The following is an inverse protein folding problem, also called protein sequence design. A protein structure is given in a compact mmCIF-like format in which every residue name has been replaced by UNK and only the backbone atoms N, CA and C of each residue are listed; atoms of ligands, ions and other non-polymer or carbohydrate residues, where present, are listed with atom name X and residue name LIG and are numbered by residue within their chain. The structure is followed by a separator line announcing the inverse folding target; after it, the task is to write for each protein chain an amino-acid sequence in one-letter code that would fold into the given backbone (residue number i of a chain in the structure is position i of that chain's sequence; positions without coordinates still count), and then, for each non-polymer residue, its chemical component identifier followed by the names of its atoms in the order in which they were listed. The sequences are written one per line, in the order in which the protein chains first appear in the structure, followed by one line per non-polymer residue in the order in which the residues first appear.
data_IF_769585545785
#
_entry.id   IF_769585545785
#
_cell.length_a   1.000
_cell.length_b   1.000
_cell.length_c   1.000
_cell.angle_alpha   90.00
_cell.angle_beta   90.00
_cell.angle_gamma   90.00
#
_symmetry.space_group_name_H-M   'P 1'
#
loop_
_entity.id
_entity.type
_entity.pdbx_description
1 polymer ?
#
# COMPACT_ATOMS: atom_id res chain seq x y z
N UNK A 1 31.13 -25.78 -22.57
CA UNK A 1 30.68 -24.25 -21.28
C UNK A 1 31.74 -22.85 -22.27
N UNK A 2 30.88 -21.84 -21.55
CA UNK A 2 29.96 -21.30 -20.86
C UNK A 2 29.02 -20.82 -22.06
N UNK A 3 27.69 -20.43 -21.20
CA UNK A 3 26.85 -19.54 -21.99
C UNK A 3 27.00 -18.06 -21.90
N UNK A 4 26.28 -17.14 -22.76
CA UNK A 4 26.45 -15.77 -22.46
C UNK A 4 25.55 -15.47 -21.24
N UNK A 5 25.95 -14.60 -20.32
CA UNK A 5 25.32 -14.03 -19.64
C UNK A 5 24.44 -12.82 -20.07
N UNK A 6 23.17 -13.27 -19.56
CA UNK A 6 21.74 -12.40 -20.22
C UNK A 6 21.35 -11.53 -18.67
N UNK A 7 21.66 -9.91 -18.62
CA UNK A 7 21.03 -9.15 -17.95
C UNK A 7 20.21 -9.74 -16.13
N UNK A 8 20.95 -9.08 -15.06
CA UNK A 8 20.21 -8.84 -13.70
C UNK A 8 19.57 -6.93 -14.59
N UNK A 9 18.36 -7.30 -14.55
CA UNK A 9 17.69 -6.25 -15.00
C UNK A 9 17.75 -5.72 -13.83
N UNK A 10 18.47 -4.60 -13.16
CA UNK A 10 17.66 -3.95 -12.17
C UNK A 10 16.48 -3.06 -12.52
N UNK A 11 15.51 -3.73 -12.42
CA UNK A 11 14.16 -2.65 -12.97
C UNK A 11 13.56 -2.15 -11.69
N UNK A 12 13.18 -0.42 -12.02
CA UNK A 12 12.85 0.24 -10.91
C UNK A 12 11.77 -0.31 -10.25
N UNK A 13 11.52 0.10 -8.86
CA UNK A 13 10.20 0.19 -8.02
C UNK A 13 9.44 0.90 -8.47
N UNK A 14 8.49 0.58 -9.17
CA UNK A 14 7.62 1.41 -9.88
C UNK A 14 6.17 1.02 -8.75
N UNK A 15 5.69 1.48 -8.09
CA UNK A 15 4.54 1.69 -6.97
C UNK A 15 3.27 1.71 -8.12
N UNK A 16 2.50 0.93 -8.18
CA UNK A 16 1.41 0.56 -9.27
C UNK A 16 0.12 0.70 -8.11
N UNK A 17 -0.82 1.76 -7.50
CA UNK A 17 -1.73 1.82 -7.39
C UNK A 17 -2.78 0.21 -7.54
N UNK A 18 -3.53 -0.10 -6.77
CA UNK A 18 -4.25 -1.33 -7.11
C UNK A 18 -5.56 -0.83 -7.71
N UNK A 19 -5.85 -0.47 -9.09
CA UNK A 19 -7.09 0.10 -9.75
C UNK A 19 -7.78 -1.49 -9.22
N UNK A 20 -9.23 -1.00 -8.13
CA UNK A 20 -10.06 -2.32 -7.84
C UNK A 20 -10.86 -2.53 -9.27
N UNK A 21 -10.18 -3.99 -9.75
CA UNK A 21 -11.08 -4.62 -10.68
C UNK A 21 -10.69 -5.98 -9.43
N UNK A 22 -11.93 -5.89 -9.42
CA UNK A 22 -12.31 -7.72 -8.03
C UNK A 22 -12.40 -8.73 -8.70
N UNK A 23 -11.08 -9.41 -8.03
CA UNK A 23 -10.84 -10.80 -9.03
C UNK A 23 -10.39 -11.17 -7.37
N UNK A 24 -11.14 -12.24 -6.88
CA UNK A 24 -11.27 -12.70 -5.41
C UNK A 24 -10.27 -13.63 -5.52
N UNK A 25 -9.41 -14.29 -4.26
CA UNK A 25 -8.44 -14.79 -4.51
C UNK A 25 -8.77 -16.39 -4.46
N UNK A 26 -10.23 -17.01 -4.86
CA UNK A 26 -10.60 -18.27 -4.84
C UNK A 26 -11.08 -18.36 -6.45
N UNK A 27 -10.68 -17.59 -7.47
CA UNK A 27 -10.58 -17.86 -8.92
C UNK A 27 -9.12 -17.69 -9.29
N UNK A 28 -7.56 -17.98 -8.38
CA UNK A 28 -6.41 -18.21 -9.04
C UNK A 28 -5.81 -19.34 -8.00
N UNK A 29 -6.24 -20.37 -8.31
CA UNK A 29 -5.13 -21.44 -7.83
C UNK A 29 -4.85 -22.43 -6.35
N UNK A 30 -6.34 -22.50 -6.11
CA UNK A 30 -6.75 -23.49 -5.16
C UNK A 30 -7.35 -25.17 -5.39
N UNK A 31 -6.22 -25.24 -6.68
CA UNK A 31 -5.94 -26.69 -7.14
C UNK A 31 -4.68 -27.44 -7.84
N UNK A 32 -3.52 -27.34 -7.26
CA UNK A 32 -2.46 -28.25 -7.35
C UNK A 32 -2.61 -29.20 -7.59
N UNK A 33 -3.95 -30.05 -7.86
CA UNK A 33 -4.25 -31.24 -8.14
C UNK A 33 -2.96 -31.72 -9.10
N UNK A 34 -2.23 -32.32 -8.71
CA UNK A 34 -1.23 -33.53 -9.27
C UNK A 34 -2.04 -34.16 -10.02
N UNK A 35 -2.55 -33.55 -10.98
CA UNK A 35 -3.49 -34.32 -12.29
C UNK A 35 -2.17 -34.50 -12.96
N UNK A 36 -1.08 -35.58 -13.07
CA UNK A 36 -0.22 -36.02 -14.62
C UNK A 36 -1.58 -35.85 -15.45
N UNK A 37 -1.27 -35.40 -16.61
CA UNK A 37 -1.86 -35.18 -17.28
C UNK A 37 -2.77 -36.18 -17.98
N UNK A 38 -4.08 -36.85 -18.07
CA UNK A 38 -4.74 -37.69 -17.82
C UNK A 38 -4.17 -38.30 -19.51
N UNK A 39 -3.87 -37.08 -20.18
CA UNK A 39 -3.15 -37.65 -21.91
C UNK A 39 -2.18 -38.04 -21.93
N UNK A 40 -0.97 -38.09 -20.43
CA UNK A 40 0.29 -38.44 -20.92
C UNK A 40 -0.01 -39.98 -20.17
N UNK A 41 -0.92 -40.16 -19.44
CA UNK A 41 -1.16 -41.70 -18.72
C UNK A 41 -2.04 -42.54 -20.30
N UNK A 42 -2.97 -41.92 -21.03
CA UNK A 42 -3.20 -42.97 -21.80
C UNK A 42 -2.73 -43.10 -23.18
N UNK A 43 -1.69 -42.26 -23.38
CA UNK A 43 -0.59 -42.28 -24.38
C UNK A 43 1.04 -43.53 -23.80
N UNK A 44 1.07 -43.14 -22.57
CA UNK A 44 1.80 -44.50 -21.80
C UNK A 44 1.47 -45.70 -22.33
N UNK A 45 0.35 -45.87 -22.44
CA UNK A 45 -1.04 -47.17 -22.32
C UNK A 45 -1.08 -47.62 -24.13
N UNK A 46 -1.20 -46.94 -24.73
CA UNK A 46 -1.20 -46.83 -26.34
C UNK A 46 0.36 -47.12 -26.95
N UNK A 47 1.25 -46.79 -26.38
CA UNK A 47 2.75 -46.79 -27.12
C UNK A 47 3.43 -48.20 -26.60
N UNK A 48 2.92 -49.09 -25.14
CA UNK A 48 3.22 -50.22 -24.67
C UNK A 48 3.06 -51.45 -25.63
N UNK A 49 2.45 -51.10 -26.87
CA UNK A 49 2.36 -52.67 -27.68
C UNK A 49 3.99 -52.36 -28.97
N UNK A 50 3.91 -53.41 -28.69
CA UNK A 50 5.05 -53.48 -29.86
C UNK A 50 4.58 -53.87 -31.52
N UNK A 51 4.91 -52.41 -32.25
CA UNK A 51 4.33 -52.88 -33.76
C UNK A 51 5.42 -53.01 -34.61
N UNK A 52 5.61 -53.54 -35.79
CA UNK A 52 6.49 -54.02 -36.49
C UNK A 52 6.66 -52.77 -37.68
N UNK A 53 7.86 -52.53 -38.13
CA UNK A 53 8.28 -52.06 -39.97
C UNK A 53 7.60 -50.91 -40.49
N UNK A 54 8.01 -50.17 -40.64
CA UNK A 54 8.21 -48.47 -41.13
C UNK A 54 6.81 -47.77 -41.73
N UNK A 55 7.13 -46.75 -41.94
CA UNK A 55 8.34 -45.65 -42.87
C UNK A 55 8.39 -44.55 -42.20
N UNK A 56 9.91 -43.86 -42.72
CA UNK A 56 10.29 -42.61 -41.71
C UNK A 56 9.55 -40.89 -41.78
N UNK A 57 8.38 -41.21 -42.38
CA UNK A 57 7.32 -39.75 -42.49
C UNK A 57 6.77 -40.29 -41.49
N UNK A 58 5.97 -40.99 -40.62
CA UNK A 58 5.26 -41.17 -39.64
C UNK A 58 6.08 -40.41 -38.27
N UNK A 59 7.35 -41.18 -38.21
CA UNK A 59 8.18 -40.75 -36.84
C UNK A 59 8.59 -38.91 -37.31
N UNK A 60 8.72 -38.27 -38.33
CA UNK A 60 8.83 -36.98 -38.21
C UNK A 60 7.44 -36.29 -37.78
N UNK A 61 5.99 -36.02 -38.06
CA UNK A 61 5.29 -36.18 -37.49
C UNK A 61 5.16 -36.42 -36.19
N UNK A 62 5.42 -37.12 -35.49
CA UNK A 62 4.59 -38.07 -34.75
C UNK A 62 6.16 -36.85 -33.68
N UNK A 63 6.93 -36.30 -34.01
CA UNK A 63 7.91 -35.68 -33.58
C UNK A 63 7.47 -34.56 -33.14
N UNK A 64 7.09 -33.70 -34.52
CA UNK A 64 6.64 -32.51 -34.36
C UNK A 64 5.51 -32.46 -33.34
N UNK A 65 4.88 -33.58 -33.47
CA UNK A 65 3.59 -33.38 -32.50
C UNK A 65 3.99 -33.66 -30.72
N UNK A 66 4.91 -34.35 -30.87
CA UNK A 66 5.84 -34.05 -29.48
C UNK A 66 6.45 -32.70 -29.42
N UNK A 67 6.90 -32.27 -30.33
CA UNK A 67 7.38 -30.53 -30.17
C UNK A 67 6.67 -29.81 -29.75
N UNK A 68 5.40 -29.89 -30.05
CA UNK A 68 4.44 -28.90 -30.00
C UNK A 68 3.73 -28.94 -28.80
N UNK A 69 3.74 -30.72 -27.97
CA UNK A 69 3.02 -30.72 -27.01
C UNK A 69 4.13 -30.06 -25.76
N UNK A 70 5.46 -30.47 -25.76
CA UNK A 70 6.64 -29.53 -25.23
C UNK A 70 6.65 -28.24 -25.29
N UNK A 71 6.48 -27.53 -26.40
CA UNK A 71 5.92 -26.53 -26.15
C UNK A 71 5.21 -26.02 -25.53
N UNK A 72 3.77 -26.11 -25.64
CA UNK A 72 2.65 -25.75 -25.00
C UNK A 72 2.68 -26.31 -23.90
N UNK A 73 3.19 -27.24 -22.71
CA UNK A 73 3.54 -27.25 -21.52
C UNK A 73 4.80 -26.48 -21.10
N UNK A 74 5.71 -26.00 -21.89
CA UNK A 74 6.69 -25.11 -21.36
C UNK A 74 5.92 -23.60 -21.21
N UNK A 75 4.99 -23.34 -21.99
CA UNK A 75 4.54 -22.07 -22.18
C UNK A 75 3.31 -22.19 -20.92
N UNK A 76 2.78 -23.11 -20.75
CA UNK A 76 1.77 -23.28 -19.32
C UNK A 76 2.67 -23.21 -17.82
N UNK A 77 3.57 -23.82 -18.01
CA UNK A 77 4.73 -23.63 -16.54
C UNK A 77 5.47 -22.74 -16.74
N UNK A 78 5.76 -21.39 -17.94
CA UNK A 78 6.11 -20.03 -17.53
C UNK A 78 4.96 -19.33 -17.47
N UNK A 79 4.10 -19.69 -17.72
CA UNK A 79 2.46 -18.50 -17.11
C UNK A 79 2.48 -18.89 -15.88
N UNK A 80 2.23 -19.92 -15.24
CA UNK A 80 1.98 -20.14 -14.35
C UNK A 80 3.04 -19.80 -13.00
N UNK A 81 4.41 -20.19 -12.92
CA UNK A 81 5.26 -19.56 -12.61
C UNK A 81 5.62 -17.68 -12.55
N UNK A 82 5.06 -17.42 -13.64
CA UNK A 82 4.80 -16.10 -13.62
C UNK A 82 3.73 -15.40 -12.63
N UNK A 83 2.33 -16.18 -12.73
CA UNK A 83 1.28 -15.61 -11.75
C UNK A 83 1.96 -15.64 -10.09
N UNK A 84 2.28 -17.23 -9.81
CA UNK A 84 2.90 -17.59 -8.58
C UNK A 84 3.64 -16.24 -8.04
N UNK A 85 4.45 -15.65 -9.07
CA UNK A 85 5.73 -14.35 -8.49
C UNK A 85 4.14 -13.52 -8.61
N UNK A 86 3.98 -12.95 -9.03
CA UNK A 86 2.89 -11.90 -9.21
C UNK A 86 2.41 -11.95 -7.76
N UNK A 87 1.43 -13.28 -7.21
CA UNK A 87 0.99 -13.10 -6.28
C UNK A 87 2.02 -13.12 -4.72
N UNK A 88 2.60 -13.42 -5.31
CA UNK A 88 3.78 -13.38 -4.16
C UNK A 88 4.45 -11.95 -4.09
N UNK A 89 4.81 -11.50 -5.19
CA UNK A 89 4.88 -9.78 -4.99
C UNK A 89 3.86 -8.91 -4.30
N UNK A 90 2.68 -9.17 -4.57
CA UNK A 90 1.60 -8.31 -4.26
C UNK A 90 1.23 -9.05 -2.65
N UNK A 91 1.31 -10.16 -2.09
CA UNK A 91 1.45 -10.45 -0.79
C UNK A 91 2.55 -9.83 0.34
N UNK A 92 3.90 -9.79 -0.57
CA UNK A 92 4.84 -8.90 -0.23
C UNK A 92 4.24 -7.78 0.04
N UNK A 93 3.77 -6.66 -0.95
CA UNK A 93 3.55 -5.30 -0.40
C UNK A 93 2.94 -4.95 0.52
N UNK A 94 1.83 -5.88 0.62
CA UNK A 94 0.53 -6.25 1.79
C UNK A 94 1.27 -6.49 3.28
N UNK A 95 2.34 -7.38 2.96
CA UNK A 95 3.07 -7.30 4.14
C UNK A 95 3.81 -6.28 4.94
N UNK A 96 4.68 -5.79 3.70
CA UNK A 96 5.42 -4.80 3.71
C UNK A 96 4.28 -2.98 4.45
N UNK A 97 3.19 -3.16 3.79
CA UNK A 97 2.25 -2.16 4.18
C UNK A 97 1.74 -2.49 6.20
N UNK A 98 1.48 -3.66 5.97
CA UNK A 98 0.99 -4.18 7.98
C UNK A 98 2.29 -3.61 8.93
N UNK A 99 3.06 -3.88 8.11
CA UNK A 99 4.62 -3.69 9.03
C UNK A 99 4.87 -2.68 9.09
N UNK A 100 4.91 -1.52 8.29
CA UNK A 100 5.05 -0.25 8.74
C UNK A 100 4.03 0.46 9.26
N UNK A 101 2.82 0.16 8.98
CA UNK A 101 1.63 0.55 10.19
C UNK A 101 1.82 -0.07 11.50
N UNK A 102 2.42 -0.93 11.72
CA UNK A 102 2.43 -1.54 12.64
C UNK A 102 3.43 -0.76 13.46
N UNK A 103 4.50 -0.47 12.86
CA UNK A 103 5.88 0.03 13.81
C UNK A 103 5.21 1.55 13.84
N UNK A 104 4.44 1.93 13.16
CA UNK A 104 3.90 3.32 13.46
C UNK A 104 3.43 3.59 14.74
N UNK A 105 2.09 2.56 14.90
CA UNK A 105 1.33 2.55 15.78
C UNK A 105 2.24 2.27 17.27
N UNK A 106 3.20 1.70 16.96
CA UNK A 106 3.73 1.23 18.00
C UNK A 106 4.82 2.67 18.69
N UNK A 107 5.57 3.20 17.50
CA UNK A 107 6.06 4.67 17.98
C UNK A 107 5.22 5.61 18.47
N UNK A 108 4.06 5.79 17.90
CA UNK A 108 3.23 6.63 18.34
C UNK A 108 2.69 6.48 20.41
N UNK A 109 2.36 5.39 20.01
CA UNK A 109 2.33 4.72 21.60
C UNK A 109 3.23 5.06 22.64
N UNK A 110 4.38 4.57 22.26
CA UNK A 110 5.95 4.63 23.07
C UNK A 110 6.29 6.42 22.88
N UNK A 111 6.02 6.99 22.37
CA UNK A 111 5.91 8.80 22.40
C UNK A 111 4.67 9.14 22.70
N UNK A 112 3.79 8.34 23.08
CA UNK A 112 2.62 9.12 23.49
C UNK A 112 2.39 8.86 25.31
N UNK A 113 3.49 7.61 26.01
CA UNK A 113 3.54 7.05 27.56
C UNK A 113 4.92 8.15 27.51
N UNK A 114 5.84 8.75 26.91
CA UNK A 114 6.61 9.30 27.37
C UNK A 114 6.56 10.94 26.95
N UNK A 115 5.57 11.50 27.21
CA UNK A 115 4.85 12.30 26.55
C UNK A 115 3.51 12.89 27.65
N UNK A 116 3.37 11.63 28.50
CA UNK A 116 2.03 11.89 29.07
C UNK A 116 0.76 11.79 28.38
N UNK A 117 0.72 11.80 27.34
CA UNK A 117 -0.58 11.90 26.41
C UNK A 117 -1.30 10.71 26.82
N UNK A 118 -2.89 10.46 26.79
CA UNK A 118 -3.45 9.73 26.59
C UNK A 118 -4.45 9.42 25.18
N UNK A 119 -3.83 8.84 24.64
CA UNK A 119 -4.41 8.25 23.16
C UNK A 119 -5.89 7.77 23.35
N UNK A 120 -6.30 6.89 24.36
CA UNK A 120 -7.92 6.85 24.69
C UNK A 120 -8.39 8.26 25.06
N UNK A 121 -8.15 9.05 25.22
CA UNK A 121 -8.75 10.20 26.01
C UNK A 121 -9.08 10.68 24.68
N UNK A 122 -7.79 10.91 23.76
CA UNK A 122 -8.05 11.67 22.87
C UNK A 122 -8.77 10.71 21.38
N UNK A 123 -8.88 9.88 21.50
CA UNK A 123 -9.76 9.03 20.62
C UNK A 123 -11.24 9.44 21.07
N UNK A 124 -11.44 9.78 22.17
CA UNK A 124 -12.80 10.00 22.85
C UNK A 124 -13.52 11.38 22.52
N UNK A 125 -12.35 11.91 22.61
CA UNK A 125 -12.76 13.34 21.52
C UNK A 125 -12.67 13.61 20.42
N UNK A 126 -12.40 12.58 19.99
CA UNK A 126 -12.32 12.64 18.58
C UNK A 126 -13.67 11.66 17.93
N UNK A 127 -14.19 11.24 18.73
CA UNK A 127 -15.48 10.15 18.34
C UNK A 127 -16.57 11.17 17.94
N UNK A 128 -17.02 11.84 18.89
CA UNK A 128 -17.93 12.74 18.32
C UNK A 128 -17.76 13.99 17.39
N UNK A 129 -16.07 14.17 16.96
CA UNK A 129 -16.22 14.98 15.71
C UNK A 129 -16.32 14.44 14.83
N UNK A 130 -15.97 12.97 14.06
CA UNK A 130 -15.92 11.74 13.49
C UNK A 130 -17.31 11.43 13.07
N UNK A 131 -18.38 11.64 14.85
CA UNK A 131 -20.10 11.39 14.29
C UNK A 131 -20.81 12.34 13.52
N UNK A 132 -20.19 13.46 13.97
CA UNK A 132 -20.98 14.99 13.93
C UNK A 132 -20.17 16.24 13.01
N UNK A 133 -19.47 16.27 13.68
CA UNK A 133 -18.25 17.30 13.16
C UNK A 133 -19.22 18.78 13.55
N UNK A 134 -19.72 18.43 14.74
CA UNK A 134 -20.84 19.82 14.87
C UNK A 134 -19.79 21.38 15.65
N UNK A 135 -19.98 22.34 15.18
CA UNK A 135 -18.98 23.67 16.04
C UNK A 135 -18.52 22.70 17.93
N UNK A 136 -19.24 22.82 18.42
CA UNK A 136 -18.41 22.35 19.50
C UNK A 136 -17.78 21.30 20.03
N UNK A 137 -17.92 20.02 18.93
CA UNK A 137 -17.07 19.62 19.01
C UNK A 137 -15.67 19.69 18.54
N UNK A 138 -15.70 20.34 17.27
CA UNK A 138 -14.91 20.85 17.04
C UNK A 138 -13.72 21.56 17.98
N UNK A 139 -14.62 22.75 18.40
CA UNK A 139 -13.71 23.67 19.53
C UNK A 139 -13.42 22.86 20.70
N UNK A 140 -14.24 21.23 20.83
CA UNK A 140 -13.68 21.08 22.38
C UNK A 140 -12.43 20.08 22.25
N UNK A 141 -12.68 19.57 20.92
CA UNK A 141 -10.97 18.80 19.94
C UNK A 141 -10.04 19.76 19.74
N UNK A 142 -10.41 20.98 19.50
CA UNK A 142 -8.82 22.24 19.74
C UNK A 142 -8.78 22.78 20.90
N UNK A 143 -9.42 22.69 22.41
CA UNK A 143 -9.20 22.97 23.47
C UNK A 143 -8.32 21.77 23.90
N UNK A 144 -8.81 20.94 23.94
CA UNK A 144 -8.05 19.53 24.33
C UNK A 144 -6.96 19.36 23.65
N UNK A 145 -5.79 19.69 22.19
CA UNK A 145 -5.38 19.84 21.74
C UNK A 145 -4.46 20.85 22.29
N UNK A 146 -4.51 21.91 22.44
CA UNK A 146 -4.08 23.08 22.90
C UNK A 146 -3.32 23.15 24.29
N UNK A 147 -4.41 22.36 25.10
CA UNK A 147 -4.06 21.78 26.51
C UNK A 147 -3.16 20.82 26.67
N UNK A 148 -2.49 20.22 25.46
CA UNK A 148 -2.28 18.83 25.62
C UNK A 148 -0.77 19.19 24.72
N UNK A 149 -0.72 19.90 23.79
CA UNK A 149 0.44 19.89 22.96
C UNK A 149 1.18 21.02 23.92
N UNK A 150 2.09 20.90 25.01
CA UNK A 150 3.08 21.79 25.93
C UNK A 150 4.16 21.82 25.20
N UNK A 151 4.88 20.54 24.70
CA UNK A 151 6.10 20.17 24.15
C UNK A 151 6.51 20.19 22.08
N UNK A 152 6.69 20.51 21.68
CA UNK A 152 6.85 20.30 20.87
C UNK A 152 7.08 18.72 20.58
N UNK A 153 7.48 17.57 21.36
CA UNK A 153 7.04 15.94 20.70
C UNK A 153 5.48 15.85 21.38
N UNK A 154 4.99 16.48 22.56
CA UNK A 154 3.93 15.91 23.16
C UNK A 154 3.12 16.75 21.37
N UNK A 155 3.29 17.83 20.70
CA UNK A 155 2.22 18.12 19.65
C UNK A 155 2.44 17.25 18.61
N UNK A 156 4.03 16.60 18.47
CA UNK A 156 4.49 15.91 17.43
C UNK A 156 3.68 14.20 17.37
N UNK A 157 2.82 13.83 18.66
CA UNK A 157 2.46 12.75 18.92
C UNK A 157 1.25 12.85 18.40
N UNK A 158 0.66 14.25 18.79
CA UNK A 158 -1.19 14.27 18.58
C UNK A 158 -1.54 14.39 17.38
N UNK A 159 -0.41 14.88 16.63
CA UNK A 159 -0.05 15.59 14.84
C UNK A 159 -0.47 14.21 14.43
N UNK A 160 1.09 13.31 14.93
CA UNK A 160 1.11 11.61 14.32
C UNK A 160 -0.32 10.77 14.43
N UNK A 161 -0.95 10.92 15.53
CA UNK A 161 -2.34 10.40 16.07
C UNK A 161 -3.24 10.45 14.99
N UNK A 162 -3.77 12.03 15.02
CA UNK A 162 -4.62 12.59 13.92
C UNK A 162 -3.97 11.94 12.44
N UNK A 163 -3.12 11.89 12.13
CA UNK A 163 -3.12 11.72 10.68
C UNK A 163 -3.06 9.74 10.40
N UNK A 164 -2.75 9.28 11.86
CA UNK A 164 -3.33 7.65 11.72
C UNK A 164 -4.45 7.64 11.50
N UNK A 165 -5.53 8.19 12.32
CA UNK A 165 -6.79 8.12 12.49
C UNK A 165 -7.37 8.88 10.90
N UNK A 166 -6.72 9.34 9.91
CA UNK A 166 -6.78 9.75 8.38
C UNK A 166 -6.47 8.82 7.55
N UNK A 167 -5.48 7.90 7.77
CA UNK A 167 -4.25 7.17 6.87
C UNK A 167 -5.10 5.79 6.80
N UNK A 168 -5.57 5.31 8.45
CA UNK A 168 -5.87 4.04 8.58
C UNK A 168 -6.72 3.44 7.71
N UNK A 169 -6.31 2.19 7.60
CA UNK A 169 -7.50 0.93 6.31
C UNK A 169 -8.49 1.27 6.85
N UNK A 170 -9.58 1.27 5.99
CA UNK A 170 -10.59 1.73 6.13
C UNK A 170 -11.28 3.04 6.41
N UNK A 171 -10.80 4.00 7.02
CA UNK A 171 -11.03 5.23 6.82
C UNK A 171 -12.12 5.47 6.09
N UNK A 172 -13.43 5.99 6.64
CA UNK A 172 -14.27 6.56 5.60
C UNK A 172 -14.36 7.98 5.40
N UNK A 173 -14.62 8.11 4.14
CA UNK A 173 -13.76 9.63 3.45
C UNK A 173 -14.55 11.18 4.70
N UNK A 174 -15.72 10.90 5.40
CA UNK A 174 -16.54 11.50 6.33
C UNK A 174 -15.19 12.40 7.37
N UNK A 175 -14.85 10.62 8.06
CA UNK A 175 -13.91 10.65 8.92
C UNK A 175 -12.77 11.06 8.63
N UNK A 176 -12.32 11.25 7.52
CA UNK A 176 -11.02 12.08 7.21
C UNK A 176 -11.22 13.41 7.09
N UNK A 177 -12.12 13.77 6.68
CA UNK A 177 -12.71 15.01 6.26
C UNK A 177 -12.97 15.99 7.48
N UNK A 178 -13.41 15.24 8.22
CA UNK A 178 -13.97 16.07 9.95
C UNK A 178 -12.59 16.18 10.53
N UNK A 179 -11.65 15.03 10.62
CA UNK A 179 -10.23 15.46 11.48
C UNK A 179 -9.47 16.63 10.52
N UNK A 180 -9.41 16.72 9.60
CA UNK A 180 -9.23 17.38 8.56
C UNK A 180 -9.05 19.03 8.95
N UNK A 181 -10.87 19.15 9.32
CA UNK A 181 -11.58 20.39 9.53
C UNK A 181 -10.88 20.60 10.90
N UNK A 182 -10.83 19.71 11.99
CA UNK A 182 -10.47 20.46 12.86
C UNK A 182 -8.73 20.68 13.05
N UNK A 183 -8.41 20.11 12.19
CA UNK A 183 -6.47 20.26 12.10
C UNK A 183 -6.39 21.47 11.26
N UNK A 184 -7.59 22.12 10.76
CA UNK A 184 -7.76 23.51 10.03
C UNK A 184 -7.96 24.54 11.25
N UNK A 185 -8.94 23.97 11.63
CA UNK A 185 -9.32 25.28 13.46
C UNK A 185 -8.37 24.84 14.56
N UNK A 186 -7.41 23.94 14.53
CA UNK A 186 -6.02 24.16 15.53
C UNK A 186 -5.00 24.99 14.41
N UNK A 187 -4.70 25.13 13.22
CA UNK A 187 -3.93 25.97 12.09
C UNK A 187 -3.98 27.21 12.64
N UNK A 188 -5.62 27.74 12.48
CA UNK A 188 -5.94 28.95 11.96
C UNK A 188 -5.48 29.33 13.70
N UNK A 189 -5.93 28.66 14.77
CA UNK A 189 -5.24 29.12 16.21
C UNK A 189 -3.90 29.81 16.29
N UNK A 190 -2.81 28.46 15.82
CA UNK A 190 -1.57 28.34 15.59
C UNK A 190 -1.02 29.77 15.11
N UNK A 191 -1.73 29.89 14.01
CA UNK A 191 -1.04 30.95 13.21
C UNK A 191 -1.59 32.29 13.63
N UNK A 192 -2.74 32.79 14.71
CA UNK A 192 -3.18 33.93 15.42
C UNK A 192 -2.56 33.83 16.78
N UNK A 193 -1.94 33.13 17.14
CA UNK A 193 -1.89 33.10 18.67
C UNK A 193 0.07 32.93 18.63
N UNK A 194 0.72 32.64 17.61
CA UNK A 194 2.21 32.64 16.98
C UNK A 194 2.53 31.25 17.87
N UNK A 195 1.89 29.56 17.71
CA UNK A 195 2.54 28.89 18.31
C UNK A 195 2.78 27.91 17.20
N UNK A 196 4.29 28.33 16.59
CA UNK A 196 5.13 27.72 15.96
C UNK A 196 5.36 26.10 15.86
N UNK A 197 5.68 25.59 17.08
CA UNK A 197 5.78 24.30 17.40
C UNK A 197 4.62 23.06 16.97
N UNK A 198 3.74 23.43 17.23
CA UNK A 198 2.57 22.72 17.01
C UNK A 198 2.12 22.98 15.30
N UNK A 199 1.96 24.53 14.91
CA UNK A 199 1.97 24.70 13.34
C UNK A 199 2.58 23.69 12.74
N UNK A 200 4.23 24.19 12.59
CA UNK A 200 5.00 22.90 12.12
C UNK A 200 4.96 21.16 12.51
N UNK A 201 4.17 20.99 13.71
CA UNK A 201 3.56 19.35 13.54
C UNK A 201 2.79 19.28 13.09
N UNK A 202 1.68 20.00 12.82
CA UNK A 202 0.57 19.50 12.16
C UNK A 202 1.31 20.13 10.48
N UNK A 203 2.19 20.96 10.29
CA UNK A 203 2.49 21.19 8.68
C UNK A 203 2.95 20.08 8.14
N UNK A 204 3.88 19.33 9.21
CA UNK A 204 4.43 17.93 8.82
C UNK A 204 3.28 16.56 8.36
N UNK A 205 2.15 16.62 8.75
CA UNK A 205 1.09 15.63 8.72
C UNK A 205 -0.49 16.24 8.08
N UNK A 206 -0.33 17.51 7.44
CA UNK A 206 -1.30 18.00 6.91
C UNK A 206 -1.70 17.64 5.54
N UNK A 207 0.04 17.78 4.40
CA UNK A 207 0.03 16.90 3.75
C UNK A 207 -0.27 16.05 3.07
N UNK A 208 0.09 14.46 3.60
CA UNK A 208 -0.34 13.40 3.53
C UNK A 208 -2.16 13.00 4.12
N UNK A 209 -2.46 13.91 5.19
CA UNK A 209 -3.75 13.70 5.05
C UNK A 209 -5.10 14.21 4.26
N UNK A 210 -4.35 15.21 3.76
CA UNK A 210 -5.47 15.68 2.96
C UNK A 210 -5.15 15.04 1.62
N UNK A 211 -3.82 14.76 1.00
CA UNK A 211 -3.98 13.81 0.12
C UNK A 211 -4.32 12.34 0.35
N UNK A 212 -4.27 11.81 1.06
CA UNK A 212 -5.14 10.19 1.60
C UNK A 212 -6.64 10.30 1.26
N UNK A 213 -7.08 11.86 1.78
CA UNK A 213 -8.55 12.10 1.69
C UNK A 213 -9.04 12.12 0.14
N UNK A 214 -8.05 12.98 -0.73
CA UNK A 214 -8.08 13.31 -2.31
C UNK A 214 -8.22 12.03 -3.20
N UNK A 215 -8.04 10.89 -2.87
CA UNK A 215 -7.53 9.83 -3.08
C UNK A 215 -9.18 8.95 -3.43
N UNK A 216 -9.11 8.40 -4.88
CA UNK A 216 -10.40 7.68 -4.94
C UNK A 216 -11.91 8.22 -4.19
N UNK A 217 -11.89 10.05 -4.01
CA UNK A 217 -13.23 10.60 -4.03
C UNK A 217 -14.16 10.90 -5.47
N UNK A 218 -15.41 11.08 -4.81
CA UNK A 218 -16.23 11.43 -5.84
C UNK A 218 -16.44 12.75 -5.76
N UNK A 219 -16.78 13.47 -7.31
CA UNK A 219 -16.78 14.99 -7.51
C UNK A 219 -17.66 15.40 -6.46
N UNK A 220 -18.66 15.30 -5.38
CA UNK A 220 -18.79 16.03 -4.33
C UNK A 220 -17.96 15.97 -3.15
N UNK A 221 -17.07 15.14 -3.03
CA UNK A 221 -16.10 14.74 -2.15
C UNK A 221 -15.04 15.69 -2.13
N UNK A 222 -14.81 15.90 -3.73
CA UNK A 222 -13.60 16.23 -4.09
C UNK A 222 -13.97 17.97 -4.17
N UNK A 223 -14.97 18.33 -4.25
CA UNK A 223 -15.54 19.89 -4.17
C UNK A 223 -15.83 20.24 -2.62
N UNK A 224 -15.55 19.45 -1.55
CA UNK A 224 -15.40 19.89 -0.02
C UNK A 224 -13.78 20.12 0.20
N UNK A 225 -13.30 19.47 -0.31
CA UNK A 225 -11.78 19.31 0.02
C UNK A 225 -11.22 20.60 -0.90
N UNK A 226 -11.60 20.66 -2.15
CA UNK A 226 -11.11 21.81 -2.78
C UNK A 226 -10.90 23.63 -2.19
N UNK A 227 -12.54 23.43 -1.50
CA UNK A 227 -12.84 24.39 -0.54
C UNK A 227 -11.70 24.63 0.72
N UNK A 228 -11.08 23.83 1.07
CA UNK A 228 -10.45 23.79 2.03
C UNK A 228 -9.03 24.05 1.68
N UNK A 229 -8.99 23.90 0.21
CA UNK A 229 -7.77 23.99 -0.41
C UNK A 229 -7.54 26.06 -0.85
N UNK A 230 -8.43 25.82 -1.55
CA UNK A 230 -8.95 27.78 -1.90
C UNK A 230 -8.60 28.38 -0.28
N UNK A 231 -9.16 27.80 0.92
CA UNK A 231 -8.74 28.49 2.02
C UNK A 231 -7.30 28.82 2.44
N UNK A 232 -6.63 27.72 2.19
CA UNK A 232 -5.21 27.43 2.05
C UNK A 232 -4.35 28.45 1.36
N UNK A 233 -4.59 28.84 0.48
CA UNK A 233 -4.31 29.76 -0.59
C UNK A 233 -4.31 31.30 -0.37
N UNK A 234 -5.66 31.55 -0.26
CA UNK A 234 -6.18 32.55 -0.40
C UNK A 234 -5.97 33.49 1.47
N UNK A 235 -6.74 32.92 2.45
CA UNK A 235 -7.20 33.38 3.56
C UNK A 235 -6.00 33.94 4.43
N UNK A 236 -4.87 33.04 4.38
CA UNK A 236 -3.90 33.10 5.52
C UNK A 236 -2.69 32.28 5.10
N UNK A 237 -1.49 33.02 5.20
CA UNK A 237 -0.44 32.45 4.72
C UNK A 237 0.26 31.49 5.89
N UNK A 238 -0.71 30.59 5.77
CA UNK A 238 -0.76 29.23 6.93
C UNK A 238 0.23 28.48 6.20
N UNK A 239 0.58 27.92 4.86
CA UNK A 239 1.44 27.07 4.44
C UNK A 239 1.87 27.56 3.34
N UNK A 240 3.27 27.38 3.01
CA UNK A 240 4.27 28.21 1.59
C UNK A 240 3.36 27.24 0.44
N UNK A 241 3.90 28.25 -0.42
CA UNK A 241 3.48 27.77 -2.32
C UNK A 241 3.74 26.19 -2.56
N UNK A 242 5.02 25.82 -2.31
CA UNK A 242 5.55 24.61 -2.10
C UNK A 242 4.64 22.91 -1.48
N UNK A 243 4.52 24.00 -0.05
CA UNK A 243 3.45 22.69 0.34
C UNK A 243 2.09 22.37 -0.47
N UNK A 244 1.39 23.69 -0.52
CA UNK A 244 -0.18 23.96 -1.33
C UNK A 244 0.18 23.03 -2.80
N UNK A 245 1.10 23.23 -3.15
CA UNK A 245 1.82 22.26 -4.88
C UNK A 245 1.76 21.32 -4.31
N UNK A 246 2.30 20.44 -2.94
CA UNK A 246 2.14 19.17 -3.25
C UNK A 246 0.60 18.27 -2.83
N UNK A 247 -0.03 19.46 -2.86
CA UNK A 247 -1.71 19.08 -2.44
C UNK A 247 -2.12 18.98 -3.55
N UNK A 248 -1.52 19.95 -4.70
CA UNK A 248 -2.50 20.17 -5.97
C UNK A 248 -2.32 18.56 -6.55
N UNK A 249 -0.85 17.85 -6.28
CA UNK A 249 -0.97 16.53 -6.76
C UNK A 249 -0.90 15.44 -5.93
N UNK A 250 -2.28 14.72 -5.33
CA UNK A 250 -2.40 13.96 -4.12
C UNK A 250 -2.16 12.63 -4.39
N UNK A 251 -1.71 12.05 -5.50
CA UNK A 251 -1.59 10.75 -6.02
C UNK A 251 -0.01 10.73 -5.37
N UNK A 252 0.67 11.40 -6.18
CA UNK A 252 2.26 11.54 -6.43
C UNK A 252 2.65 12.04 -4.79
N UNK A 253 2.17 12.83 -4.45
CA UNK A 253 2.66 13.54 -2.99
C UNK A 253 2.25 12.78 -1.79
N UNK A 254 1.19 11.61 -1.87
CA UNK A 254 0.87 10.49 -0.98
C UNK A 254 1.80 9.29 -1.50
N UNK A 255 2.04 9.13 -2.74
CA UNK A 255 3.38 7.85 -3.20
C UNK A 255 4.20 8.14 -2.65
N UNK A 256 4.89 9.52 -2.43
CA UNK A 256 5.85 10.30 -2.27
C UNK A 256 5.97 9.96 -0.57
N UNK A 257 5.07 10.30 -0.14
CA UNK A 257 4.71 9.80 1.89
C UNK A 257 5.17 8.45 1.78
N UNK A 258 4.56 7.89 1.12
CA UNK A 258 4.25 5.95 1.11
C UNK A 258 6.15 5.67 1.45
N UNK A 259 6.61 6.15 0.01
CA UNK A 259 8.14 5.62 -0.14
C UNK A 259 8.68 5.98 1.08
N UNK A 260 8.70 7.14 1.64
CA UNK A 260 9.65 7.74 2.71
C UNK A 260 9.55 6.64 3.95
N UNK A 261 8.20 6.37 4.09
CA UNK A 261 7.84 6.22 5.48
C UNK A 261 8.47 4.12 5.08
N UNK A 262 8.41 3.40 3.95
CA UNK A 262 8.59 2.46 3.69
C UNK A 262 10.68 2.37 3.41
N UNK A 263 11.05 3.42 3.13
CA UNK A 263 12.85 3.69 3.29
C UNK A 263 13.15 3.58 5.02
N UNK A 264 12.19 4.78 5.70
CA UNK A 264 12.70 4.37 7.06
C UNK A 264 12.15 3.33 8.09
N UNK A 265 11.84 2.03 7.33
CA UNK A 265 11.59 0.64 7.61
C UNK A 265 12.51 -0.36 7.03
N UNK A 266 13.44 0.07 6.20
CA UNK A 266 13.95 -0.83 5.08
C UNK A 266 14.48 -1.81 5.26
N UNK A 267 15.39 -1.55 6.93
CA UNK A 267 15.55 -2.89 7.65
C UNK A 267 14.83 -4.06 7.64
N UNK A 268 13.62 -3.89 8.22
CA UNK A 268 12.76 -4.85 8.45
C UNK A 268 12.36 -5.04 7.69
N UNK A 269 11.72 -4.07 6.41
CA UNK A 269 11.82 -4.53 4.94
C UNK A 269 12.26 -5.76 4.17
N UNK A 270 14.13 -5.33 4.10
CA UNK A 270 14.76 -6.33 3.80
C UNK A 270 14.67 -7.97 4.25
N UNK A 271 14.41 -7.98 5.41
CA UNK A 271 14.04 -9.57 5.71
C UNK A 271 13.01 -10.01 5.22
N UNK A 272 11.84 -9.32 5.24
CA UNK A 272 10.47 -10.28 4.23
C UNK A 272 11.16 -9.74 2.58
N UNK A 273 11.26 -8.85 2.12
CA UNK A 273 12.13 -9.38 0.14
C UNK A 273 12.79 -10.32 0.42
N UNK A 274 14.03 -10.75 1.71
CA UNK A 274 14.48 -11.89 1.39
C UNK A 274 13.91 -13.69 1.64
N UNK A 275 12.55 -13.25 2.38
CA UNK A 275 11.54 -14.37 2.41
C UNK A 275 11.39 -14.45 1.28
N UNK A 276 10.39 -13.27 0.31
CA UNK A 276 9.46 -13.87 -0.72
C UNK A 276 10.89 -14.55 -2.12
N UNK A 277 11.88 -14.14 -1.83
CA UNK A 277 13.38 -14.23 -2.87
C UNK A 277 13.23 -15.87 -2.59
N UNK A 278 13.60 -15.78 -1.28
CA UNK A 278 13.87 -17.81 -1.31
C UNK A 278 12.54 -18.91 -1.81
N UNK A 279 11.07 -17.79 -1.28
CA UNK A 279 9.99 -18.45 -1.90
C UNK A 279 10.02 -18.91 -3.58
N UNK A 280 9.99 -17.90 -3.76
CA UNK A 280 9.98 -18.11 -5.48
C UNK A 280 11.07 -18.72 -6.07
N UNK A 281 12.31 -19.06 -5.15
CA UNK A 281 13.02 -19.58 -5.46
C UNK A 281 13.00 -21.17 -5.79
N UNK A 282 12.39 -21.44 -4.61
CA UNK A 282 11.69 -22.79 -4.15
C UNK A 282 10.95 -23.09 -5.55
N UNK A 283 9.64 -22.23 -6.24
CA UNK A 283 8.91 -22.05 -6.89
C UNK A 283 9.48 -22.56 -8.18
N UNK A 284 10.55 -22.06 -8.48
CA UNK A 284 11.62 -22.07 -9.67
C UNK A 284 11.77 -23.75 -9.97
N UNK A 285 12.52 -24.00 -8.49
CA UNK A 285 12.92 -25.24 -8.44
C UNK A 285 11.99 -26.77 -8.81
N UNK A 286 10.93 -26.31 -8.20
CA UNK A 286 9.76 -27.16 -8.42
C UNK A 286 9.00 -27.25 -9.78
N UNK A 287 9.90 -26.44 -11.18
CA UNK A 287 9.04 -26.05 -12.59
C UNK A 287 10.57 -26.68 -13.26
N UNK A 288 11.70 -26.72 -12.83
CA UNK A 288 12.68 -27.38 -13.64
C UNK A 288 12.82 -28.60 -13.33
#
# INVERSE_FOLDING_TARGET
APAPAGAYMAQNRQYVMPQQAGATPAQLGLAASMAAAPALQQWLAANSQPNNAQPHSHDLDNVNAQINMLKEQITQSENNLNAQHTVLIQQQQVKVNELVSKAQVETIHAMAENNNISLTELDAILQPIIDSCTKDSISSGKGWILQHATSHDAGKVISQHLLRKVTQSGAAFTQKLHIIYLVNDVLHHCARKNAEDLKKNLENVVVPMFCNASIAVTEEQEAKLNKLLRLWESKSNYFETAVIEKMKSPTSSYQEYQNNLIAQHSNAIAHLAQQTKTTFEKYVSMFS
#
